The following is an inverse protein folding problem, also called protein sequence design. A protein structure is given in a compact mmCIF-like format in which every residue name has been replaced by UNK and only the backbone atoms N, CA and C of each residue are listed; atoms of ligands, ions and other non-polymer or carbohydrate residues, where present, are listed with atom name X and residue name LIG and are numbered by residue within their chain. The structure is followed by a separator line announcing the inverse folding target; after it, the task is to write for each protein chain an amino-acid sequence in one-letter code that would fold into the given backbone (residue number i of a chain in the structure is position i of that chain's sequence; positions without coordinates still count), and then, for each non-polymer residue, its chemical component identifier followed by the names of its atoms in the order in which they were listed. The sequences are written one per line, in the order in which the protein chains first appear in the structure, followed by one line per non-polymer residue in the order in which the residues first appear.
data_IF_080024502577
#
_entry.id   IF_080024502577
#
_cell.length_a   1.000
_cell.length_b   1.000
_cell.length_c   1.000
_cell.angle_alpha   90.00
_cell.angle_beta   90.00
_cell.angle_gamma   90.00
#
_symmetry.space_group_name_H-M   'P 1'
#
loop_
_entity.id
_entity.type
_entity.pdbx_description
1 polymer ?
#
# COMPACT_ATOMS: atom_id res chain seq x y z
N UNK A 1 2.55 32.23 -2.47
CA UNK A 1 3.85 31.21 -2.06
C UNK A 1 3.25 29.99 -2.16
N UNK A 2 4.04 28.99 -2.57
CA UNK A 2 3.54 27.47 -2.23
C UNK A 2 3.57 27.60 -1.14
N UNK A 3 2.27 26.81 -0.36
CA UNK A 3 2.06 26.35 0.74
C UNK A 3 3.26 25.59 1.29
N UNK A 4 3.98 25.29 2.31
CA UNK A 4 4.86 24.92 3.01
C UNK A 4 4.32 23.82 3.45
N UNK A 5 4.25 22.46 3.42
CA UNK A 5 3.71 21.57 3.78
C UNK A 5 4.50 20.57 4.69
N UNK A 6 5.89 20.89 4.99
CA UNK A 6 7.11 20.50 5.72
C UNK A 6 6.95 20.40 7.04
N UNK A 7 6.26 21.79 7.37
CA UNK A 7 6.25 22.24 8.41
C UNK A 7 5.06 21.87 9.27
N UNK A 8 3.81 20.94 8.61
CA UNK A 8 3.05 20.09 9.05
C UNK A 8 3.67 19.12 9.57
N UNK A 9 5.13 18.33 9.72
CA UNK A 9 5.13 17.30 9.07
C UNK A 9 6.54 17.55 10.51
N UNK A 10 6.61 17.49 12.02
CA UNK A 10 7.31 17.29 13.43
C UNK A 10 8.64 17.07 12.74
N UNK A 11 8.78 15.68 12.09
CA UNK A 11 9.92 15.11 11.85
C UNK A 11 11.03 16.06 10.77
N UNK A 12 10.04 16.26 9.97
CA UNK A 12 10.91 17.37 8.76
C UNK A 12 11.03 18.43 9.16
N UNK A 13 10.46 19.40 9.97
CA UNK A 13 10.27 20.27 10.33
C UNK A 13 11.99 20.38 11.43
N UNK A 14 11.87 19.78 12.09
CA UNK A 14 13.10 19.37 13.16
C UNK A 14 14.48 18.52 12.29
N UNK A 15 14.15 18.15 11.08
CA UNK A 15 15.77 17.31 10.63
C UNK A 15 16.04 17.79 9.39
N UNK A 16 17.33 18.34 9.34
CA UNK A 16 17.94 18.53 7.60
C UNK A 16 17.54 17.11 6.84
N UNK A 17 17.09 16.37 6.10
CA UNK A 17 16.91 15.58 5.77
C UNK A 17 16.23 15.46 4.50
N UNK A 18 16.48 15.43 3.12
CA UNK A 18 15.57 15.24 2.14
C UNK A 18 15.41 13.59 2.20
N UNK A 19 13.79 13.63 2.36
CA UNK A 19 13.43 12.42 3.08
C UNK A 19 12.70 11.49 1.93
N UNK A 20 13.10 10.75 1.17
CA UNK A 20 12.97 10.12 -0.27
C UNK A 20 12.63 9.20 -0.36
N UNK A 21 12.41 8.53 0.92
CA UNK A 21 11.51 7.19 0.93
C UNK A 21 9.84 6.58 1.02
N UNK A 22 9.40 7.48 1.20
CA UNK A 22 7.39 7.91 0.86
C UNK A 22 7.11 6.30 0.86
N UNK A 23 7.77 5.76 0.14
CA UNK A 23 6.86 4.92 -0.53
C UNK A 23 7.03 2.80 0.26
N UNK A 24 8.38 3.30 1.25
CA UNK A 24 8.21 2.52 2.42
C UNK A 24 7.54 2.60 3.53
N UNK A 25 7.78 4.31 4.50
CA UNK A 25 6.59 4.77 5.21
C UNK A 25 6.66 6.51 5.20
N UNK A 26 5.61 6.89 4.67
CA UNK A 26 5.52 8.22 5.21
C UNK A 26 5.28 9.07 6.09
N UNK A 27 5.99 10.36 6.40
CA UNK A 27 6.10 10.44 7.39
C UNK A 27 4.31 10.86 8.27
N UNK A 28 4.43 11.87 9.46
CA UNK A 28 3.11 11.68 10.23
C UNK A 28 3.06 13.53 10.03
N UNK A 29 1.60 13.71 10.05
CA UNK A 29 1.60 14.99 10.80
C UNK A 29 1.07 15.03 12.10
N UNK A 30 1.69 16.46 12.55
CA UNK A 30 0.54 16.41 13.71
C UNK A 30 -0.14 16.09 14.50
N UNK A 31 -1.12 16.42 13.66
CA UNK A 31 -2.46 16.16 13.83
C UNK A 31 -2.88 14.76 14.19
N UNK A 32 -2.17 13.61 13.31
CA UNK A 32 -2.18 12.65 13.64
C UNK A 32 -1.46 11.76 14.79
N UNK A 33 -0.10 12.53 15.14
CA UNK A 33 0.15 12.43 16.71
C UNK A 33 -0.82 12.68 17.67
N UNK A 34 -0.93 13.68 17.33
CA UNK A 34 -2.31 14.24 18.64
C UNK A 34 -3.60 13.59 18.97
N UNK A 35 -3.99 12.58 17.17
CA UNK A 35 -5.05 12.30 18.13
C UNK A 35 -4.87 11.07 18.13
N UNK A 36 -3.63 10.33 18.18
CA UNK A 36 -3.13 9.08 19.30
C UNK A 36 -2.65 9.49 20.47
N UNK A 37 -2.18 10.45 20.75
CA UNK A 37 -1.80 10.94 22.13
C UNK A 37 -2.95 11.36 23.13
N UNK A 38 -4.00 12.26 22.30
CA UNK A 38 -5.57 12.51 22.70
C UNK A 38 -6.22 11.14 23.22
N UNK A 39 -6.01 10.03 22.53
CA UNK A 39 -6.74 8.74 22.48
C UNK A 39 -6.14 8.27 23.99
N UNK A 40 -4.93 8.18 23.95
CA UNK A 40 -4.66 7.63 25.50
C UNK A 40 -4.87 8.11 27.10
N UNK A 41 -4.77 9.68 26.33
CA UNK A 41 -4.53 10.57 27.92
C UNK A 41 -5.70 10.45 27.97
N UNK A 42 -6.92 10.62 26.92
CA UNK A 42 -8.56 10.79 27.50
C UNK A 42 -9.64 9.80 27.26
N UNK A 43 -9.37 8.84 26.69
CA UNK A 43 -10.28 8.13 25.77
C UNK A 43 -9.93 6.60 26.08
N UNK A 44 -8.67 6.25 26.79
CA UNK A 44 -8.18 5.02 26.74
C UNK A 44 -8.73 3.93 27.56
N UNK A 45 -9.89 3.09 27.08
CA UNK A 45 -10.71 2.17 27.44
C UNK A 45 -10.50 1.16 26.53
N UNK A 46 -10.82 -0.32 26.60
CA UNK A 46 -11.21 -1.37 25.86
C UNK A 46 -12.15 -0.96 25.24
N UNK A 47 -12.73 -1.03 24.18
CA UNK A 47 -13.81 -0.71 22.98
C UNK A 47 -14.61 -2.12 22.90
N UNK A 48 -16.09 -1.86 22.49
CA UNK A 48 -16.73 -2.67 22.27
C UNK A 48 -17.51 -3.40 23.61
N UNK A 49 -17.32 -3.94 24.77
CA UNK A 49 -18.16 -4.71 25.35
C UNK A 49 -18.21 -3.63 26.92
N UNK A 50 -17.21 -2.63 27.04
CA UNK A 50 -17.79 -1.84 28.25
C UNK A 50 -19.15 -1.22 28.20
N UNK A 51 -20.10 -1.12 29.60
CA UNK A 51 -20.93 0.02 29.15
C UNK A 51 -20.40 0.94 30.25
N UNK A 52 -19.70 1.43 30.51
CA UNK A 52 -19.11 2.76 30.88
C UNK A 52 -18.50 3.69 30.11
N UNK A 53 -18.83 5.23 30.27
CA UNK A 53 -18.85 6.24 29.16
C UNK A 53 -17.11 6.33 28.73
N UNK A 54 -16.26 5.76 28.70
CA UNK A 54 -14.69 5.56 28.79
C UNK A 54 -14.63 4.63 27.24
N UNK A 55 -15.08 3.51 27.91
CA UNK A 55 -15.59 1.96 26.72
C UNK A 55 -16.49 2.34 25.59
N UNK A 56 -17.46 3.63 25.51
CA UNK A 56 -18.73 3.84 24.97
C UNK A 56 -17.59 4.98 23.75
N UNK A 57 -16.58 5.63 24.88
CA UNK A 57 -15.97 6.89 24.05
C UNK A 57 -15.00 6.66 22.98
N UNK A 58 -14.26 5.15 23.60
CA UNK A 58 -13.09 4.23 22.88
C UNK A 58 -13.91 3.62 21.62
N UNK A 59 -14.80 2.86 22.03
CA UNK A 59 -16.11 2.16 20.54
C UNK A 59 -16.34 3.75 19.41
N UNK A 60 -16.70 4.23 19.87
CA UNK A 60 -17.36 5.63 18.65
C UNK A 60 -15.62 6.08 18.02
N UNK A 61 -14.50 6.28 19.18
CA UNK A 61 -13.37 6.24 18.16
C UNK A 61 -13.11 5.15 17.23
N UNK A 62 -13.50 3.80 17.56
CA UNK A 62 -13.16 2.94 16.56
C UNK A 62 -14.09 3.38 15.51
N UNK A 63 -15.41 3.08 15.75
CA UNK A 63 -16.16 3.29 14.46
C UNK A 63 -16.12 4.60 13.92
N UNK A 64 -15.84 5.43 14.16
CA UNK A 64 -15.64 7.52 13.84
C UNK A 64 -14.53 6.47 12.71
N UNK A 65 -13.57 6.18 12.95
CA UNK A 65 -12.34 5.70 11.94
C UNK A 65 -12.71 4.32 11.05
N UNK A 66 -13.41 3.55 11.26
CA UNK A 66 -14.11 3.21 10.08
C UNK A 66 -15.10 3.62 9.38
N UNK A 67 -15.92 4.39 9.26
CA UNK A 67 -16.89 4.77 9.26
C UNK A 67 -15.89 6.18 8.23
N UNK A 68 -15.18 6.98 8.63
CA UNK A 68 -13.74 7.43 7.58
C UNK A 68 -13.02 6.67 6.56
N UNK A 69 -12.75 5.36 7.09
CA UNK A 69 -12.40 4.47 6.13
C UNK A 69 -13.14 3.91 4.92
N UNK A 70 -14.34 3.55 5.54
CA UNK A 70 -15.65 3.41 4.15
C UNK A 70 -15.36 4.34 2.97
N UNK A 71 -15.96 5.59 4.10
CA UNK A 71 -15.82 7.06 3.09
C UNK A 71 -14.93 7.32 2.32
N UNK A 72 -13.68 7.33 2.85
CA UNK A 72 -12.33 7.53 2.24
C UNK A 72 -12.39 6.29 0.64
N UNK A 73 -12.58 5.22 1.05
CA UNK A 73 -12.54 4.32 -0.14
C UNK A 73 -13.90 4.04 -0.92
N UNK A 74 -14.81 4.86 -0.78
CA UNK A 74 -16.42 4.67 -1.43
C UNK A 74 -16.88 3.38 -1.13
N UNK A 75 -16.51 2.83 -0.05
CA UNK A 75 -17.46 1.47 0.65
C UNK A 75 -18.66 1.99 0.39
N UNK A 76 -19.70 1.34 0.13
CA UNK A 76 -21.10 1.35 0.66
C UNK A 76 -21.48 1.33 2.05
N UNK A 77 -20.70 0.46 2.72
CA UNK A 77 -21.00 0.15 4.34
C UNK A 77 -19.62 0.39 4.83
N UNK A 78 -19.96 0.81 6.16
CA UNK A 78 -19.00 0.62 7.15
C UNK A 78 -18.48 -0.66 7.16
N UNK A 79 -19.32 -1.63 7.50
CA UNK A 79 -19.15 -3.08 7.86
C UNK A 79 -18.84 -3.86 6.65
N UNK A 80 -18.24 -3.53 5.62
CA UNK A 80 -17.28 -3.75 4.80
C UNK A 80 -15.58 -3.37 4.78
N UNK A 81 -16.21 -2.50 6.17
CA UNK A 81 -13.99 -2.53 6.63
C UNK A 81 -13.76 -3.17 7.59
N UNK A 82 -12.72 -3.97 7.57
CA UNK A 82 -11.91 -4.72 8.91
C UNK A 82 -10.54 -4.04 8.98
N UNK A 83 -10.71 -3.84 9.98
CA UNK A 83 -9.38 -3.03 10.67
C UNK A 83 -7.95 -4.26 10.66
N UNK A 84 -6.83 -3.88 9.98
CA UNK A 84 -5.53 -4.92 9.94
C UNK A 84 -4.24 -4.27 10.69
N UNK A 85 -3.47 -4.61 10.82
CA UNK A 85 -2.21 -4.71 10.94
C UNK A 85 -1.31 -3.60 9.95
N UNK A 86 -1.98 -3.54 8.73
CA UNK A 86 -1.43 -3.55 7.31
C UNK A 86 -1.64 -4.28 6.22
N UNK A 87 -1.44 -3.47 4.90
CA UNK A 87 -1.45 -4.57 3.66
C UNK A 87 -1.34 -6.14 3.76
N UNK A 88 -0.62 -6.24 4.15
CA UNK A 88 0.04 -7.76 4.37
C UNK A 88 -0.79 -8.47 4.80
N UNK A 89 -1.47 -8.05 6.38
CA UNK A 89 -2.30 -9.12 7.33
C UNK A 89 -3.78 -8.86 6.41
N UNK A 90 -3.89 -7.67 5.52
CA UNK A 90 -5.32 -7.66 4.79
C UNK A 90 -5.27 -9.13 3.86
N UNK A 91 -4.29 -8.72 2.78
CA UNK A 91 -4.00 -9.73 1.61
C UNK A 91 -3.88 -11.48 2.69
N UNK A 92 -2.86 -11.69 3.65
CA UNK A 92 -3.38 -12.94 3.47
C UNK A 92 -4.42 -13.23 4.27
N UNK A 93 -5.75 -11.72 5.46
CA UNK A 93 -6.84 -12.82 5.58
C UNK A 93 -7.36 -13.15 4.48
N UNK A 94 -7.54 -12.10 3.50
CA UNK A 94 -8.49 -12.77 2.27
C UNK A 94 -7.82 -13.84 1.76
N UNK A 95 -6.63 -14.73 1.55
CA UNK A 95 -5.72 -15.57 1.18
C UNK A 95 -6.32 -16.95 1.91
N UNK A 96 -6.20 -16.98 3.50
CA UNK A 96 -6.12 -17.75 4.53
C UNK A 96 -7.75 -18.16 4.64
N UNK A 97 -8.74 -17.26 4.35
CA UNK A 97 -9.97 -16.62 4.95
C UNK A 97 -11.43 -16.96 3.36
N UNK A 98 -10.99 -16.54 2.76
CA UNK A 98 -11.76 -16.64 1.33
C UNK A 98 -10.86 -17.78 0.43
N UNK A 99 -9.40 -17.69 0.44
CA UNK A 99 -8.66 -18.59 -0.31
C UNK A 99 -9.01 -19.70 -0.18
N UNK A 100 -8.52 -20.34 0.83
CA UNK A 100 -8.24 -21.95 1.19
C UNK A 100 -9.69 -22.26 1.68
N UNK A 101 -11.07 -21.50 1.50
CA UNK A 101 -12.30 -21.99 1.58
C UNK A 101 -12.75 -22.11 0.10
N UNK A 102 -12.59 -21.12 -1.05
CA UNK A 102 -13.25 -21.72 -2.17
C UNK A 102 -12.34 -21.54 -3.58
N UNK A 103 -11.12 -21.85 -3.54
CA UNK A 103 -9.92 -22.09 -4.21
C UNK A 103 -9.34 -23.97 -4.43
N UNK A 104 -10.20 -24.63 -5.10
CA UNK A 104 -9.55 -26.11 -5.12
C UNK A 104 -8.38 -26.41 -5.99
N UNK A 105 -8.14 -27.68 -6.17
CA UNK A 105 -7.36 -28.16 -7.31
C UNK A 105 -7.84 -28.33 -8.77
N UNK A 106 -6.65 -27.89 -9.23
CA UNK A 106 -7.21 -27.78 -10.80
C UNK A 106 -7.61 -26.01 -10.59
N UNK A 107 -8.08 -25.54 -10.41
CA UNK A 107 -8.54 -23.70 -10.28
C UNK A 107 -7.16 -23.20 -10.19
N UNK A 108 -7.40 -22.14 -10.78
CA UNK A 108 -6.20 -20.87 -11.52
C UNK A 108 -6.28 -19.65 -10.21
N UNK A 109 -5.10 -19.04 -9.92
CA UNK A 109 -4.53 -17.69 -9.06
C UNK A 109 -3.66 -17.03 -10.05
N UNK A 110 -4.57 -16.05 -10.69
CA UNK A 110 -3.74 -14.41 -11.59
C UNK A 110 -3.34 -14.02 -10.86
N UNK A 111 -1.16 -13.60 -10.85
CA UNK A 111 -0.97 -11.96 -10.33
C UNK A 111 -0.16 -11.45 -11.06
N UNK A 112 0.10 -11.07 -11.17
CA UNK A 112 1.47 -10.07 -11.80
C UNK A 112 2.72 -10.58 -11.10
N UNK A 113 3.79 -10.05 -11.96
CA UNK A 113 5.09 -10.33 -11.70
C UNK A 113 5.54 -9.12 -11.15
N UNK A 114 4.98 -8.26 -11.47
CA UNK A 114 4.93 -6.74 -10.47
C UNK A 114 4.73 -6.76 -9.05
N UNK A 115 3.81 -7.18 -8.29
CA UNK A 115 3.24 -7.96 -7.27
C UNK A 115 4.61 -7.70 -5.82
N UNK A 116 4.15 -6.98 -4.97
CA UNK A 116 4.98 -6.92 -4.03
C UNK A 116 4.47 -8.12 -3.35
N UNK A 117 5.74 -8.91 -2.30
CA UNK A 117 5.99 -9.91 -1.97
C UNK A 117 4.19 -10.49 -0.81
N UNK A 118 3.78 -9.47 -0.65
CA UNK A 118 2.75 -9.45 0.41
C UNK A 118 1.69 -10.04 -0.77
N UNK A 119 1.43 -9.77 -1.94
CA UNK A 119 0.60 -9.93 -2.96
C UNK A 119 1.17 -11.37 -3.80
N UNK A 120 2.10 -11.82 -3.55
CA UNK A 120 2.64 -13.40 -3.80
C UNK A 120 2.70 -14.67 -2.91
N UNK A 121 3.71 -14.34 -1.90
CA UNK A 121 3.71 -15.47 -1.12
C UNK A 121 2.08 -15.82 -0.40
N UNK A 122 1.24 -15.52 0.17
CA UNK A 122 -0.21 -15.82 0.12
C UNK A 122 -0.49 -16.52 -0.59
N UNK A 123 -0.47 -16.52 -1.51
CA UNK A 123 -1.01 -17.05 -2.85
C UNK A 123 -0.65 -18.25 -3.47
N UNK A 124 0.99 -18.18 -2.74
CA UNK A 124 1.74 -19.26 -3.44
C UNK A 124 1.06 -20.44 -2.62
N UNK A 125 1.07 -20.37 -1.01
CA UNK A 125 0.87 -20.42 0.15
C UNK A 125 -0.96 -21.49 -0.16
N UNK A 126 -1.43 -20.64 -0.87
CA UNK A 126 -2.95 -20.83 -1.20
C UNK A 126 -2.90 -22.18 -2.13
N UNK A 127 -2.23 -22.30 -3.46
CA UNK A 127 -1.80 -22.68 -4.37
C UNK A 127 -1.03 -24.03 -3.55
N UNK A 128 -0.05 -24.10 -2.48
CA UNK A 128 0.35 -24.96 -2.00
C UNK A 128 -0.58 -25.96 -1.30
N UNK A 129 -1.47 -25.58 -0.88
CA UNK A 129 -2.17 -26.53 0.25
C UNK A 129 -3.53 -26.80 -0.30
N UNK A 130 -4.20 -26.50 -1.39
CA UNK A 130 -5.28 -26.47 -2.31
C UNK A 130 -4.98 -27.40 -3.91
N UNK A 131 -3.93 -27.46 -4.39
CA UNK A 131 -3.26 -28.42 -5.73
C UNK A 131 -4.02 -26.90 -6.34
N UNK A 132 -3.93 -25.85 -6.61
CA UNK A 132 -4.31 -24.71 -7.60
C UNK A 132 -2.90 -24.08 -8.23
N UNK A 133 -3.45 -23.61 -9.14
CA UNK A 133 -2.04 -23.08 -10.21
C UNK A 133 -1.98 -21.96 -10.25
N UNK A 134 -0.60 -21.14 -9.51
CA UNK A 134 -0.61 -19.84 -9.94
C UNK A 134 0.05 -19.65 -10.88
N UNK A 135 -0.56 -18.45 -11.42
CA UNK A 135 0.13 -17.62 -12.85
C UNK A 135 0.08 -16.49 -12.65
N UNK A 136 1.45 -16.00 -13.73
CA UNK A 136 1.91 -14.84 -13.60
C UNK A 136 1.34 -13.88 -14.79
N UNK A 137 1.02 -12.58 -14.67
CA UNK A 137 0.53 -11.74 -15.64
C UNK A 137 2.09 -10.92 -15.81
N UNK A 138 3.06 -11.24 -17.51
CA UNK A 138 4.00 -10.43 -17.44
C UNK A 138 3.68 -8.84 -18.06
N UNK A 139 4.42 -8.23 -17.35
CA UNK A 139 4.62 -6.43 -17.67
C UNK A 139 5.17 -6.56 -19.24
N UNK A 140 4.95 -5.08 -19.63
CA UNK A 140 5.69 -4.47 -20.66
C UNK A 140 7.23 -3.96 -20.20
N UNK A 141 8.16 -4.05 -20.79
CA UNK A 141 9.43 -3.29 -20.09
C UNK A 141 8.95 -1.92 -19.90
N UNK A 142 8.02 -1.53 -20.05
CA UNK A 142 7.88 0.03 -19.19
C UNK A 142 6.72 -0.41 -18.33
N UNK A 143 6.55 -1.47 -17.71
CA UNK A 143 6.03 -1.88 -16.75
C UNK A 143 4.18 -1.90 -16.83
N UNK A 144 3.79 -1.40 -18.23
CA UNK A 144 2.63 -1.51 -18.84
C UNK A 144 1.97 -2.77 -18.80
N UNK A 145 0.65 -3.03 -18.51
CA UNK A 145 0.24 -4.36 -19.07
C UNK A 145 -0.60 -4.09 -19.94
N UNK A 146 -0.83 -5.22 -20.88
CA UNK A 146 -1.19 -5.55 -22.57
C UNK A 146 -2.18 -6.32 -21.84
N UNK A 147 -3.70 -5.42 -21.78
CA UNK A 147 -4.92 -6.10 -21.60
C UNK A 147 -5.55 -7.45 -22.19
N UNK A 148 -4.73 -7.56 -23.74
CA UNK A 148 -5.05 -8.07 -24.11
C UNK A 148 -3.91 -9.89 -23.87
N UNK A 149 -2.85 -9.67 -23.59
CA UNK A 149 -2.64 -10.78 -22.77
C UNK A 149 -3.01 -11.02 -21.34
N UNK A 150 -3.48 -10.13 -20.61
CA UNK A 150 -4.21 -10.84 -19.34
C UNK A 150 -5.53 -11.10 -19.93
N UNK A 151 -6.16 -10.92 -20.83
CA UNK A 151 -8.26 -11.95 -20.80
C UNK A 151 -7.45 -13.06 -21.56
N UNK A 152 -6.25 -13.10 -21.84
CA UNK A 152 -5.40 -14.69 -22.67
C UNK A 152 -5.41 -15.69 -21.38
N UNK A 153 -5.30 -14.87 -20.59
CA UNK A 153 -4.48 -15.61 -19.21
C UNK A 153 -6.12 -16.36 -18.19
N UNK A 154 -6.60 -15.25 -18.44
CA UNK A 154 -8.04 -15.46 -17.35
C UNK A 154 -8.66 -17.00 -18.22
N UNK A 155 -9.30 -17.59 -17.42
CA UNK A 155 -10.03 -18.58 -18.10
C UNK A 155 -11.47 -19.10 -16.93
N UNK A 156 -12.16 -19.97 -17.51
CA UNK A 156 -12.87 -20.51 -16.65
C UNK A 156 -12.81 -21.25 -15.15
N UNK A 157 -11.59 -21.60 -15.52
CA UNK A 157 -10.25 -21.77 -14.10
C UNK A 157 -10.11 -20.46 -13.14
N UNK A 158 -9.91 -19.65 -13.48
CA UNK A 158 -9.74 -18.81 -12.65
C UNK A 158 -10.74 -18.24 -11.45
N UNK A 159 -10.11 -18.32 -10.22
CA UNK A 159 -11.35 -17.73 -9.25
C UNK A 159 -10.39 -17.00 -8.37
N UNK A 160 -9.17 -16.39 -8.55
CA UNK A 160 -8.65 -15.14 -8.10
C UNK A 160 -7.61 -14.32 -8.98
N UNK A 161 -7.97 -13.20 -8.93
CA UNK A 161 -7.05 -12.40 -9.97
C UNK A 161 -6.60 -11.39 -8.80
N UNK A 162 -5.51 -11.28 -8.51
CA UNK A 162 -5.02 -10.47 -7.32
C UNK A 162 -3.58 -9.26 -7.97
N UNK A 163 -3.90 -8.07 -7.78
CA UNK A 163 -2.68 -7.14 -8.66
C UNK A 163 -2.82 -6.04 -7.79
N UNK A 164 -1.48 -5.14 -7.43
CA UNK A 164 -1.44 -3.86 -6.81
C UNK A 164 -1.89 -2.75 -8.17
N UNK A 165 -2.68 -2.11 -7.56
CA UNK A 165 -2.97 -0.35 -7.91
C UNK A 165 -1.87 0.36 -8.68
N UNK A 166 -0.71 0.45 -7.91
CA UNK A 166 0.04 1.56 -8.26
C UNK A 166 1.71 0.32 -7.88
N UNK A 167 2.53 0.07 -9.05
CA UNK A 167 3.41 -0.69 -8.44
C UNK A 167 4.38 -0.01 -7.62
N UNK A 168 4.96 -0.69 -6.47
CA UNK A 168 5.95 0.17 -5.51
C UNK A 168 7.47 0.10 -5.92
N UNK A 169 7.60 -0.21 -7.03
CA UNK A 169 8.74 -0.14 -7.62
C UNK A 169 8.73 0.99 -9.30
N UNK A 170 8.16 0.53 -9.79
CA UNK A 170 8.12 1.71 -11.02
C UNK A 170 6.39 2.75 -10.93
N UNK A 171 6.38 2.85 -9.92
CA UNK A 171 5.45 3.95 -9.84
C UNK A 171 3.72 3.60 -11.14
N UNK A 172 3.99 3.02 -11.49
CA UNK A 172 2.95 2.34 -12.56
C UNK A 172 1.70 2.46 -12.23
N UNK A 173 0.82 2.96 -12.49
CA UNK A 173 -0.95 2.60 -12.27
C UNK A 173 -1.23 2.00 -13.30
N UNK A 174 -2.07 0.81 -12.60
CA UNK A 174 -2.74 -0.53 -13.65
C UNK A 174 -4.01 -0.20 -13.54
N UNK A 175 -4.59 -0.71 -14.65
CA UNK A 175 -6.19 -0.87 -15.05
C UNK A 175 -7.13 -1.77 -14.29
N UNK A 176 -6.68 -1.27 -12.88
CA UNK A 176 -7.54 -2.51 -12.26
C UNK A 176 -9.03 -2.41 -12.74
N UNK A 177 -10.25 -1.48 -12.98
CA UNK A 177 -11.23 -1.78 -13.53
C UNK A 177 -11.15 -2.62 -14.60
N UNK A 178 -10.81 -2.57 -15.43
CA UNK A 178 -10.94 -3.41 -16.79
C UNK A 178 -10.66 -4.96 -16.64
N UNK A 179 -9.35 -4.42 -15.60
CA UNK A 179 -9.19 -6.13 -15.06
C UNK A 179 -10.09 -6.57 -13.77
N UNK A 180 -10.89 -5.95 -13.56
CA UNK A 180 -11.94 -6.68 -12.64
C UNK A 180 -13.33 -7.37 -13.55
N UNK A 181 -13.41 -6.18 -14.46
CA UNK A 181 -14.48 -6.55 -15.45
C UNK A 181 -13.87 -8.02 -16.54
N UNK A 182 -13.19 -8.27 -16.84
CA UNK A 182 -11.89 -9.74 -17.14
C UNK A 182 -12.54 -10.68 -16.21
N UNK A 183 -12.11 -10.75 -15.30
CA UNK A 183 -12.07 -11.75 -13.87
C UNK A 183 -13.64 -11.60 -13.52
N UNK A 184 -14.58 -10.94 -13.59
CA UNK A 184 -15.98 -11.26 -13.18
C UNK A 184 -16.45 -11.65 -14.12
N UNK A 185 -16.47 -11.57 -15.44
CA UNK A 185 -17.03 -12.13 -16.63
C UNK A 185 -16.57 -14.34 -16.60
N UNK A 186 -15.90 -14.17 -15.75
CA UNK A 186 -15.66 -15.68 -15.31
C UNK A 186 -15.73 -16.47 -13.91
N UNK A 187 -16.54 -14.98 -13.15
CA UNK A 187 -16.80 -15.60 -11.96
C UNK A 187 -15.55 -15.57 -10.79
N UNK A 188 -14.77 -14.75 -11.66
CA UNK A 188 -13.40 -14.80 -10.38
C UNK A 188 -13.35 -13.25 -9.56
N UNK A 189 -13.02 -13.44 -8.21
CA UNK A 189 -13.13 -12.03 -7.36
C UNK A 189 -11.36 -11.49 -7.40
N UNK A 190 -11.80 -10.15 -7.82
CA UNK A 190 -10.27 -9.86 -8.00
C UNK A 190 -9.96 -8.64 -6.07
N UNK A 191 -8.62 -8.95 -5.66
CA UNK A 191 -8.07 -8.38 -5.09
C UNK A 191 -6.94 -7.75 -5.14
N UNK A 192 -7.26 -6.40 -4.49
CA UNK A 192 -6.62 -5.48 -4.74
C UNK A 192 -5.59 -4.51 -4.06
N UNK A 193 -4.30 -4.80 -4.10
CA UNK A 193 -3.04 -4.28 -3.25
C UNK A 193 -3.05 -2.45 -3.37
N UNK A 194 -3.81 -2.01 -2.53
CA UNK A 194 -4.02 -0.46 -2.24
C UNK A 194 -2.78 0.42 -1.81
N UNK A 195 -1.81 -0.36 -1.65
CA UNK A 195 -0.74 0.15 -0.33
C UNK A 195 -0.36 1.41 -1.10
N UNK A 196 0.27 1.31 -2.51
CA UNK A 196 0.92 3.02 -2.85
C UNK A 196 -0.11 3.46 -3.61
N UNK A 197 -1.51 3.01 -3.71
CA UNK A 197 -2.35 4.45 -4.53
C UNK A 197 -3.26 4.80 -3.60
N UNK A 198 -3.56 4.71 -2.38
CA UNK A 198 -4.36 5.22 -1.15
C UNK A 198 -3.51 6.49 -1.04
N UNK A 199 -2.88 6.44 -1.02
CA UNK A 199 -1.19 8.06 -0.47
C UNK A 199 -1.92 9.30 -1.76
N UNK A 200 -1.69 8.84 -2.69
CA UNK A 200 -1.81 9.16 -4.07
C UNK A 200 -2.33 9.67 -4.86
N UNK A 201 -3.48 9.04 -5.46
CA UNK A 201 -4.69 8.26 -5.61
C UNK A 201 -6.13 8.64 -4.83
N UNK A 202 -7.29 8.95 -5.53
CA UNK A 202 -8.51 8.70 -5.14
C UNK A 202 -8.99 7.24 -5.26
N UNK A 203 -9.18 6.47 -4.83
CA UNK A 203 -9.46 5.35 -4.42
C UNK A 203 -10.89 4.97 -4.60
N UNK A 204 -12.01 4.82 -5.45
CA UNK A 204 -13.38 4.08 -5.20
C UNK A 204 -13.53 2.80 -5.31
N UNK A 205 -13.51 2.07 -4.92
CA UNK A 205 -13.65 0.29 -4.47
C UNK A 205 -15.03 -0.19 -5.88
N UNK A 206 -15.83 0.83 -5.18
CA UNK A 206 -17.08 0.39 -6.32
C UNK A 206 -16.94 0.64 -7.87
N UNK A 207 -16.17 1.65 -8.29
CA UNK A 207 -15.84 2.03 -9.51
C UNK A 207 -14.76 1.62 -9.98
N UNK A 208 -13.88 1.26 -9.23
CA UNK A 208 -12.56 -0.05 -9.27
C UNK A 208 -13.35 -1.69 -9.83
N UNK A 209 -14.44 -2.07 -9.18
CA UNK A 209 -15.00 -3.01 -9.42
C UNK A 209 -14.32 -3.81 -8.44
N UNK A 210 -13.34 -3.43 -7.19
CA UNK A 210 -12.80 -4.43 -6.47
C UNK A 210 -13.82 -5.10 -5.69
N UNK A 211 -13.16 -6.34 -5.02
CA UNK A 211 -13.87 -7.06 -4.21
C UNK A 211 -13.36 -7.37 -2.71
N UNK A 212 -11.74 -7.11 -2.77
CA UNK A 212 -11.19 -6.96 -2.10
C UNK A 212 -9.95 -5.82 -1.94
N UNK A 213 -9.83 -4.94 -1.29
CA UNK A 213 -8.95 -3.66 -1.37
C UNK A 213 -8.00 -3.64 -0.27
N UNK A 214 -6.76 -3.74 0.11
CA UNK A 214 -6.02 -3.97 1.16
C UNK A 214 -5.00 -2.34 1.03
N UNK A 215 -4.99 -1.45 2.35
CA UNK A 215 -4.10 -0.60 2.48
C UNK A 215 -3.50 -0.59 3.58
N UNK A 216 -2.25 0.11 3.98
CA UNK A 216 -1.40 0.27 4.51
C UNK A 216 -1.77 1.62 5.35
N UNK A 217 -1.98 2.17 6.53
CA UNK A 217 -1.94 3.36 7.43
C UNK A 217 -0.64 4.20 7.63
N UNK A 218 0.48 3.37 7.49
CA UNK A 218 1.67 4.16 7.82
C UNK A 218 2.25 4.89 6.02
N UNK A 219 1.51 4.49 5.34
CA UNK A 219 1.75 4.73 4.18
C UNK A 219 1.16 6.40 3.33
N UNK A 220 -0.08 6.23 4.23
CA UNK A 220 -1.59 6.92 4.17
C UNK A 220 -0.98 8.61 5.17
N UNK A 221 0.37 8.50 5.55
CA UNK A 221 0.32 9.48 6.49
C UNK A 221 0.18 9.12 8.02
N UNK A 222 -0.57 7.67 8.08
CA UNK A 222 -0.82 7.17 9.46
C UNK A 222 -0.10 6.26 10.03
N UNK A 223 -0.71 5.82 11.30
CA UNK A 223 -0.07 4.94 12.14
C UNK A 223 0.87 3.71 12.07
N UNK A 224 1.95 3.33 12.38
CA UNK A 224 2.37 1.69 12.06
C UNK A 224 1.23 1.42 12.77
N UNK A 225 0.81 -0.45 12.17
CA UNK A 225 0.43 -1.18 13.63
C UNK A 225 -1.11 -1.45 12.56
N UNK A 226 -1.25 -0.24 12.31
CA UNK A 226 -3.27 -0.12 11.74
C UNK A 226 -3.03 0.07 9.81
N UNK A 227 -3.77 -0.88 9.55
CA UNK A 227 -4.34 -0.59 8.54
C UNK A 227 -5.78 -1.37 8.16
N UNK A 228 -6.57 -1.11 6.94
CA UNK A 228 -7.70 -1.70 6.72
C UNK A 228 -7.51 -2.49 5.30
N UNK A 229 -9.06 -3.99 5.23
CA UNK A 229 -9.04 -4.65 4.72
C UNK A 229 -10.67 -3.80 3.79
N UNK A 230 -11.10 -3.51 2.85
CA UNK A 230 -12.27 -3.85 2.52
C UNK A 230 -12.56 -5.12 1.81
N UNK A 231 -13.64 -5.41 2.04
CA UNK A 231 -14.38 -6.38 1.52
C UNK A 231 -15.50 -6.20 1.09
N UNK A 232 -16.14 -6.67 -0.09
CA UNK A 232 -17.70 -6.86 -0.30
C UNK A 232 -18.49 -7.58 0.80
N UNK A 233 -19.77 -7.18 1.40
CA UNK A 233 -20.30 -7.27 2.32
C UNK A 233 -20.82 -8.92 2.26
N UNK A 234 -21.23 -9.42 1.11
CA UNK A 234 -21.38 -10.64 0.81
C UNK A 234 -20.53 -11.65 0.79
N UNK A 235 -19.47 -11.46 0.45
CA UNK A 235 -18.11 -12.49 0.61
C UNK A 235 -17.35 -12.32 1.99
N UNK A 236 -17.79 -11.12 2.66
CA UNK A 236 -16.77 -11.04 4.07
C UNK A 236 -18.18 -11.56 4.97
N UNK A 237 -19.60 -11.90 5.01
CA UNK A 237 -20.28 -13.03 5.17
C UNK A 237 -20.16 -14.34 5.03
N UNK A 238 -19.97 -14.56 4.24
CA UNK A 238 -19.42 -16.08 3.66
C UNK A 238 -18.32 -16.73 4.00
N UNK A 239 -17.18 -15.65 4.41
CA UNK A 239 -15.60 -16.12 4.36
C UNK A 239 -15.71 -16.81 5.98
N UNK A 240 -14.75 -17.57 6.10
CA UNK A 240 -14.50 -18.17 7.78
C UNK A 240 -13.59 -17.18 7.98
N UNK A 241 -13.85 -16.66 10.01
CA UNK A 241 -12.73 -16.06 10.38
C UNK A 241 -11.35 -16.12 10.31
N UNK A 242 -10.25 -14.98 10.28
CA UNK A 242 -8.93 -15.38 9.96
C UNK A 242 -8.40 -15.80 11.14
N UNK A 243 -8.21 -14.96 12.53
CA UNK A 243 -7.96 -15.43 13.82
C UNK A 243 -9.11 -15.66 14.49
N UNK A 244 -8.89 -16.45 15.26
CA UNK A 244 -9.90 -16.97 16.30
C UNK A 244 -9.46 -16.24 17.89
N UNK A 245 -10.81 -16.01 18.54
CA UNK A 245 -10.02 -15.14 19.92
C UNK A 245 -10.92 -14.93 21.05
N UNK A 246 -10.96 -14.00 21.31
CA UNK A 246 -11.93 -12.80 22.28
C UNK A 246 -12.33 -11.52 21.12
N UNK A 247 -13.88 -11.52 21.82
CA UNK A 247 -14.37 -10.12 20.61
C UNK A 247 -14.98 -10.79 19.50
N UNK A 248 -14.41 -11.47 18.51
CA UNK A 248 -15.04 -11.93 17.53
C UNK A 248 -16.09 -13.09 17.41
N UNK A 249 -16.71 -12.86 18.20
CA UNK A 249 -17.41 -14.27 19.00
C UNK A 249 -18.71 -13.69 19.66
N UNK A 250 -20.04 -14.56 19.05
CA UNK A 250 -21.57 -14.11 19.78
C UNK A 250 -21.40 -14.86 21.19
N UNK A 251 -21.09 -16.15 20.88
CA UNK A 251 -20.77 -17.18 22.23
C UNK A 251 -20.08 -18.41 21.41
N UNK A 252 -19.77 -18.83 23.01
CA UNK A 252 -18.60 -20.51 22.71
C UNK A 252 -19.61 -21.27 23.77
N UNK A 253 -19.15 -22.15 23.42
CA UNK A 253 -19.89 -23.54 24.18
C UNK A 253 -18.20 -24.69 24.30
N UNK A 254 -18.20 -25.42 25.31
CA UNK A 254 -17.09 -26.29 24.98
C UNK A 254 -17.38 -27.36 23.85
N UNK A 255 -18.26 -27.63 22.54
CA UNK A 255 -18.56 -28.03 21.21
C UNK A 255 -18.06 -27.30 20.39
N UNK A 256 -18.38 -25.61 20.46
CA UNK A 256 -18.48 -24.87 19.39
C UNK A 256 -18.42 -23.46 20.30
N UNK A 257 -18.24 -22.93 18.52
CA UNK A 257 -18.93 -21.10 18.94
C UNK A 257 -19.10 -20.32 17.88
N UNK A 258 -19.92 -19.64 17.95
CA UNK A 258 -20.83 -18.35 17.09
C UNK A 258 -19.68 -17.05 17.09
N UNK A 259 -19.72 -16.91 15.37
CA UNK A 259 -18.56 -15.77 15.17
C UNK A 259 -19.70 -14.48 15.32
N UNK A 260 -19.34 -13.50 15.88
CA UNK A 260 -19.70 -12.19 15.30
C UNK A 260 -20.03 -12.29 13.68
N UNK A 261 -21.15 -11.45 13.87
CA UNK A 261 -20.62 -10.78 11.72
C UNK A 261 -19.90 -9.93 11.34
N UNK A 262 -19.72 -10.31 10.12
CA UNK A 262 -18.38 -8.86 9.25
C UNK A 262 -18.87 -7.53 10.25
N UNK A 263 -17.81 -7.15 10.51
CA UNK A 263 -16.46 -6.85 10.26
C UNK A 263 -15.70 -7.66 11.40
N UNK A 264 -16.22 -7.41 12.36
CA UNK A 264 -15.52 -8.14 13.81
C UNK A 264 -15.19 -9.32 14.07
N UNK A 265 -15.78 -10.50 12.91
CA UNK A 265 -15.54 -11.58 12.99
C UNK A 265 -14.18 -11.93 12.71
N UNK A 266 -13.49 -10.96 12.21
CA UNK A 266 -12.34 -10.80 11.28
C UNK A 266 -11.41 -10.02 12.41
N UNK A 267 -11.58 -9.53 13.63
CA UNK A 267 -11.34 -8.51 14.61
C UNK A 267 -11.06 -8.99 15.94
N UNK A 268 -10.56 -10.50 15.77
CA UNK A 268 -10.25 -11.05 16.99
C UNK A 268 -8.78 -9.96 18.45
N UNK A 269 -9.18 -10.29 19.44
CA UNK A 269 -8.58 -9.73 20.84
C UNK A 269 -8.67 -8.15 20.67
N UNK A 270 -7.98 -7.38 21.92
CA UNK A 270 -8.39 -6.22 21.99
C UNK A 270 -7.91 -5.43 20.56
N UNK A 271 -8.62 -4.45 20.15
CA UNK A 271 -8.08 -3.69 18.36
C UNK A 271 -7.71 -2.68 19.23
N UNK A 272 -6.50 -1.95 17.85
CA UNK A 272 -5.96 -0.88 17.86
C UNK A 272 -6.25 0.08 17.47
N UNK A 273 -7.25 0.78 18.77
CA UNK A 273 -8.34 1.91 18.76
C UNK A 273 -7.61 3.32 18.78
N UNK A 274 -6.27 2.89 19.24
CA UNK A 274 -5.63 3.86 19.32
C UNK A 274 -5.16 4.41 17.69
N UNK A 275 -4.43 3.31 17.13
CA UNK A 275 -4.10 3.38 15.78
C UNK A 275 -5.08 4.18 14.79
N UNK A 276 -6.31 3.57 15.32
CA UNK A 276 -7.44 3.77 14.29
C UNK A 276 -7.97 5.18 14.53
N UNK A 277 -8.43 6.03 15.58
CA UNK A 277 -8.09 7.45 15.93
C UNK A 277 -6.87 7.97 14.73
N UNK A 278 -5.63 7.93 15.00
CA UNK A 278 -4.79 8.11 13.89
C UNK A 278 -4.79 7.98 12.77
N UNK A 279 -5.58 7.04 12.59
CA UNK A 279 -5.77 6.50 10.63
C UNK A 279 -6.76 8.03 10.15
N UNK A 280 -8.02 7.82 11.17
CA UNK A 280 -9.11 9.17 10.96
C UNK A 280 -8.83 10.29 10.90
N UNK A 281 -7.47 10.68 11.56
CA UNK A 281 -7.28 11.62 11.74
C UNK A 281 -5.94 12.23 10.20
N UNK A 282 -4.98 11.22 9.49
CA UNK A 282 -4.33 11.27 8.86
C UNK A 282 -5.83 11.32 7.52
N UNK A 283 -6.57 10.51 7.15
CA UNK A 283 -7.80 10.16 6.42
C UNK A 283 -8.23 12.06 6.49
N UNK A 284 -8.44 12.52 6.99
CA UNK A 284 -9.26 14.06 7.54
C UNK A 284 -7.62 14.95 6.99
N UNK A 285 -6.70 14.72 7.12
CA UNK A 285 -5.87 15.39 6.80
C UNK A 285 -5.52 15.39 5.17
N UNK A 286 -5.63 14.34 4.49
CA UNK A 286 -5.11 13.87 2.79
C UNK A 286 -6.80 14.45 2.47
N UNK A 287 -7.88 14.48 3.24
CA UNK A 287 -8.86 14.77 2.25
C UNK A 287 -9.22 16.40 2.28
N UNK A 288 -8.49 17.44 3.34
CA UNK A 288 -8.66 18.63 3.60
C UNK A 288 -7.09 18.90 2.54
N UNK A 289 -5.87 18.35 2.39
CA UNK A 289 -5.20 18.59 1.27
C UNK A 289 -5.75 18.82 -0.31
N UNK A 290 -6.28 17.16 -0.32
CA UNK A 290 -6.92 17.04 -1.63
C UNK A 290 -6.08 16.46 -2.59
N UNK A 291 -6.55 15.32 -3.24
CA UNK A 291 -5.84 14.57 -4.37
C UNK A 291 -5.29 15.69 -5.27
N UNK A 292 -5.77 16.53 -6.01
CA UNK A 292 -5.60 17.50 -6.92
C UNK A 292 -4.61 17.74 -6.49
N UNK A 293 -4.12 18.65 -4.78
CA UNK A 293 -2.88 19.18 -4.95
C UNK A 293 -1.83 18.24 -4.62
N UNK A 294 -2.29 17.20 -3.62
CA UNK A 294 -1.05 16.15 -4.09
C UNK A 294 -0.53 15.29 -4.91
N UNK A 295 -1.27 15.43 -5.92
CA UNK A 295 -1.19 15.39 -7.23
C UNK A 295 -0.25 15.93 -8.25
N UNK A 296 -0.88 17.38 -8.37
CA UNK A 296 0.52 18.66 -8.70
C UNK A 296 1.46 18.45 -7.87
N UNK A 297 1.30 18.80 -6.49
CA UNK A 297 2.37 18.67 -6.03
C UNK A 297 3.97 17.29 -6.08
N UNK A 298 3.53 15.94 -6.03
CA UNK A 298 4.37 15.19 -6.30
C UNK A 298 4.66 14.82 -7.73
N UNK A 299 3.29 15.40 -8.94
CA UNK A 299 4.31 15.29 -10.31
C UNK A 299 5.43 16.35 -10.49
N UNK A 300 4.75 17.50 -10.26
CA UNK A 300 5.95 18.52 -10.12
C UNK A 300 7.21 18.05 -9.71
N UNK A 301 7.63 17.52 -8.69
CA UNK A 301 9.05 17.34 -7.85
C UNK A 301 9.25 16.26 -8.62
N UNK A 302 8.80 15.23 -9.04
CA UNK A 302 9.00 13.90 -10.07
C UNK A 302 9.08 14.33 -11.34
N UNK A 303 8.72 14.61 -12.08
CA UNK A 303 9.16 15.37 -13.44
C UNK A 303 10.51 16.14 -13.28
N UNK A 304 10.35 17.08 -12.34
CA UNK A 304 12.16 17.65 -11.92
C UNK A 304 13.44 16.75 -11.82
N UNK A 305 12.83 15.89 -10.97
CA UNK A 305 13.99 14.85 -10.63
C UNK A 305 13.82 14.01 -11.91
N UNK A 306 12.72 13.19 -12.19
CA UNK A 306 13.04 12.86 -13.81
C UNK A 306 14.07 13.32 -14.94
N UNK A 307 13.91 14.43 -14.88
CA UNK A 307 14.37 15.17 -16.18
C UNK A 307 15.80 15.75 -15.72
N UNK A 308 15.92 15.98 -14.51
CA UNK A 308 17.67 16.10 -14.41
C UNK A 308 18.48 15.09 -14.01
N UNK A 309 17.97 13.73 -13.45
CA UNK A 309 18.64 12.60 -13.39
C UNK A 309 18.69 11.94 -14.46
N UNK A 310 17.71 11.94 -15.66
CA UNK A 310 18.10 11.87 -17.18
C UNK A 310 19.16 12.06 -17.80
N UNK A 311 19.65 13.54 -17.38
CA UNK A 311 20.75 14.33 -17.76
C UNK A 311 22.01 13.88 -17.77
N UNK A 312 21.72 13.34 -16.27
CA UNK A 312 23.52 12.67 -15.73
C UNK A 312 23.53 11.18 -16.25
N UNK A 313 24.71 11.13 -17.28
CA UNK A 313 25.23 10.06 -18.57
C UNK A 313 25.28 8.99 -18.00
N UNK A 314 25.31 8.75 -16.49
CA UNK A 314 25.80 6.93 -15.58
C UNK A 314 24.03 6.59 -14.80
N UNK A 315 23.22 7.49 -15.14
CA UNK A 315 21.88 6.96 -14.32
C UNK A 315 21.25 6.59 -15.29
N UNK A 316 20.57 5.44 -15.17
CA UNK A 316 19.55 4.76 -15.83
C UNK A 316 18.31 4.57 -15.00
N UNK A 317 17.18 5.10 -15.92
CA UNK A 317 15.83 5.05 -14.66
C UNK A 317 14.95 4.20 -15.19
N UNK A 318 14.13 3.39 -14.43
CA UNK A 318 13.29 2.34 -15.15
C UNK A 318 12.22 2.47 -15.14
N UNK A 319 11.18 2.01 -16.01
CA UNK A 319 9.82 2.49 -16.49
C UNK A 319 9.89 3.31 -17.51
N UNK A 320 8.45 3.85 -17.49
CA UNK A 320 8.11 4.66 -18.14
C UNK A 320 8.90 6.34 -18.49
N UNK A 321 9.00 6.93 -19.18
CA UNK A 321 9.72 7.84 -19.57
C UNK A 321 8.75 9.26 -19.35
N UNK A 322 7.43 8.94 -19.45
CA UNK A 322 6.68 10.30 -18.58
C UNK A 322 6.22 10.45 -17.08
N UNK A 323 6.59 11.19 -16.44
CA UNK A 323 6.85 11.71 -15.42
C UNK A 323 5.25 11.17 -14.80
N UNK A 324 3.90 11.56 -15.15
CA UNK A 324 2.62 11.21 -14.89
C UNK A 324 2.64 9.92 -14.62
N UNK A 325 3.71 8.86 -15.18
CA UNK A 325 3.51 7.44 -14.94
C UNK A 325 4.24 7.01 -13.90
N UNK A 326 4.92 7.84 -13.12
CA UNK A 326 5.16 6.91 -12.29
C UNK A 326 5.11 7.37 -10.54
N UNK A 327 4.06 8.14 -10.08
CA UNK A 327 2.82 8.24 -9.03
C UNK A 327 4.03 8.64 -8.08
N UNK A 328 4.89 9.63 -8.14
CA UNK A 328 5.90 10.03 -6.96
C UNK A 328 6.89 8.81 -6.73
N UNK A 329 7.30 8.09 -8.04
CA UNK A 329 8.19 7.08 -7.39
C UNK A 329 9.14 6.70 -8.92
N UNK A 330 10.56 6.91 -8.50
CA UNK A 330 11.37 6.46 -9.52
C UNK A 330 12.67 5.69 -8.95
N UNK A 331 12.74 4.28 -9.93
CA UNK A 331 13.60 3.62 -9.24
C UNK A 331 14.98 3.77 -10.51
N UNK A 332 16.02 3.21 -10.28
CA UNK A 332 17.34 3.56 -11.20
C UNK A 332 18.58 2.96 -10.95
N UNK A 333 19.53 2.85 -11.30
CA UNK A 333 20.54 2.68 -11.26
C UNK A 333 21.56 3.32 -11.56
N UNK A 334 22.82 3.49 -11.26
CA UNK A 334 24.33 3.74 -11.72
C UNK A 334 25.32 3.12 -12.17
N UNK A 335 25.82 3.37 -13.26
CA UNK A 335 26.48 2.33 -14.24
C UNK A 335 27.84 1.86 -13.60
N UNK A 336 28.00 0.48 -13.13
CA UNK A 336 29.51 0.59 -12.48
C UNK A 336 29.44 0.70 -11.08
N UNK A 337 28.38 1.15 -10.02
CA UNK A 337 28.34 1.36 -8.47
C UNK A 337 27.14 0.37 -8.01
N UNK A 338 27.28 -0.32 -6.98
CA UNK A 338 26.09 -1.11 -6.68
C UNK A 338 25.12 -0.01 -5.78
N UNK A 339 24.02 -0.49 -5.94
CA UNK A 339 22.77 0.26 -5.27
C UNK A 339 22.98 0.76 -4.05
N UNK A 340 23.35 -0.79 -3.11
CA UNK A 340 23.46 -0.03 -1.54
C UNK A 340 24.67 1.22 -1.10
N UNK A 341 25.63 1.01 -2.72
CA UNK A 341 27.08 2.38 -1.89
C UNK A 341 26.25 3.22 -2.51
N UNK A 342 25.79 3.32 -3.72
CA UNK A 342 24.89 4.55 -3.76
C UNK A 342 23.83 5.12 -2.71
N UNK A 343 23.32 4.42 -2.35
CA UNK A 343 22.34 4.65 -0.90
C UNK A 343 22.93 5.18 -0.18
N UNK A 344 24.48 4.71 0.44
CA UNK A 344 25.14 4.90 1.62
C UNK A 344 25.69 6.24 1.22
N UNK A 345 25.92 6.59 0.37
CA UNK A 345 26.51 7.90 -0.16
C UNK A 345 25.67 9.11 -0.11
N UNK A 346 24.62 8.34 -0.81
CA UNK A 346 23.36 9.54 -0.92
C UNK A 346 22.67 10.26 0.63
N UNK A 347 22.60 9.00 1.54
CA UNK A 347 22.13 9.27 2.74
C UNK A 347 23.71 9.82 3.73
N UNK A 348 25.36 9.67 3.59
CA UNK A 348 26.08 10.49 4.26
C UNK A 348 25.83 11.75 3.92
N UNK A 349 25.12 12.21 2.45
CA UNK A 349 24.71 13.74 1.99
C UNK A 349 23.39 14.51 2.69
N UNK A 350 22.61 13.50 3.49
CA UNK A 350 21.74 13.74 4.06
C UNK A 350 20.49 13.14 3.20
N UNK A 351 20.36 12.63 2.01
CA UNK A 351 19.21 12.23 1.21
C UNK A 351 18.78 10.73 1.77
N UNK A 352 17.68 10.74 2.02
CA UNK A 352 17.28 9.34 2.65
C UNK A 352 16.08 8.36 1.25
N UNK A 353 16.74 7.21 0.83
CA UNK A 353 16.36 6.81 -0.36
C UNK A 353 16.13 5.33 0.40
N UNK A 354 16.15 4.32 -0.42
CA UNK A 354 15.87 2.78 -0.84
C UNK A 354 16.68 1.91 -1.60
N UNK A 355 17.74 0.91 -1.52
CA UNK A 355 18.29 -0.17 -2.64
C UNK A 355 17.51 -1.22 -1.79
N UNK A 356 17.87 -2.17 -2.74
CA UNK A 356 17.55 -3.73 -2.87
C UNK A 356 16.23 -3.90 -4.11
N UNK A 357 15.76 -4.84 -3.59
CA UNK A 357 14.40 -5.47 -4.40
C UNK A 357 13.44 -4.57 -4.30
N UNK A 358 12.94 -4.31 -3.23
CA UNK A 358 12.33 -3.23 -3.16
C UNK A 358 10.51 -4.26 -2.71
N UNK A 359 11.19 -5.14 -1.94
CA UNK A 359 9.78 -6.52 -1.82
C UNK A 359 9.45 -7.17 -3.06
N UNK A 360 10.09 -6.62 -4.53
CA UNK A 360 9.76 -7.03 -5.78
C UNK A 360 10.48 -8.14 -6.49
N UNK A 361 11.23 -8.93 -5.79
CA UNK A 361 12.36 -9.80 -6.47
C UNK A 361 11.98 -10.40 -7.97
N UNK A 362 10.68 -10.79 -7.91
CA UNK A 362 10.42 -11.36 -9.63
C UNK A 362 10.43 -10.33 -10.81
N UNK A 363 9.52 -8.70 -10.34
CA UNK A 363 9.80 -8.00 -11.22
C UNK A 363 11.27 -7.46 -11.57
N UNK A 364 12.45 -7.77 -10.48
CA UNK A 364 13.93 -7.53 -10.68
C UNK A 364 14.56 -8.19 -11.88
N UNK A 365 14.18 -9.56 -11.51
CA UNK A 365 14.85 -10.66 -12.01
C UNK A 365 14.32 -10.51 -13.60
N UNK A 366 12.64 -10.23 -13.58
CA UNK A 366 11.97 -9.87 -15.01
C UNK A 366 12.89 -8.93 -16.22
N UNK A 367 13.05 -7.72 -14.93
CA UNK A 367 14.03 -6.74 -15.80
C UNK A 367 14.93 -6.68 -15.71
N UNK A 368 16.00 -7.53 -15.13
CA UNK A 368 17.24 -8.18 -15.29
C UNK A 368 18.54 -7.33 -14.89
N UNK A 369 17.57 -7.22 -13.66
CA UNK A 369 18.06 -6.46 -11.78
C UNK A 369 18.65 -7.29 -10.73
N UNK A 370 19.88 -7.03 -10.44
CA UNK A 370 19.52 -7.69 -8.87
C UNK A 370 19.09 -6.88 -7.76
N UNK A 371 19.85 -5.54 -7.95
CA UNK A 371 19.26 -4.42 -6.88
C UNK A 371 18.97 -3.51 -7.59
N UNK A 372 18.28 -2.12 -7.13
CA UNK A 372 18.14 -0.71 -7.89
C UNK A 372 18.25 0.34 -6.44
N UNK A 373 18.46 1.46 -6.48
CA UNK A 373 17.86 2.64 -5.67
C UNK A 373 16.08 2.73 -6.20
N UNK A 374 15.74 3.46 -5.10
CA UNK A 374 14.39 3.71 -5.04
C UNK A 374 14.37 5.14 -4.38
N UNK A 375 13.91 6.13 -5.23
CA UNK A 375 13.96 7.54 -4.70
C UNK A 375 12.23 7.49 -4.61
N UNK A 376 11.19 7.48 -4.00
CA UNK A 376 9.84 7.81 -3.25
C UNK A 376 9.29 9.25 -3.01
N UNK A 377 8.57 10.06 -3.31
CA UNK A 377 8.34 11.48 -2.86
C UNK A 377 6.75 11.40 -2.46
N UNK A 378 6.75 12.10 -1.52
CA UNK A 378 4.89 12.65 -1.29
C UNK A 378 4.78 14.21 -1.14
N UNK A 379 3.57 14.43 -1.16
CA UNK A 379 3.54 15.99 -1.32
C UNK A 379 3.66 17.57 -0.87
N UNK A 380 4.76 16.55 0.53
CA UNK A 380 5.89 17.60 1.13
C UNK A 380 6.79 17.87 0.67
N UNK A 381 7.36 17.24 -0.27
CA UNK A 381 8.80 17.22 -0.98
C UNK A 381 8.46 18.24 -1.75
N UNK A 382 9.57 18.99 -2.02
CA UNK A 382 9.64 20.29 -2.61
C UNK A 382 11.05 19.95 -3.62
N UNK A 383 11.23 21.24 -4.51
CA UNK A 383 12.73 21.49 -5.32
C UNK A 383 13.76 21.29 -4.46
N UNK A 384 14.02 21.64 -3.38
CA UNK A 384 14.93 21.63 -2.40
C UNK A 384 15.24 20.06 -2.19
N UNK A 385 14.87 19.38 -2.24
CA UNK A 385 14.88 17.63 -1.71
C UNK A 385 15.42 17.28 -3.58
N UNK A 386 14.85 17.53 -4.26
CA UNK A 386 15.31 17.30 -5.62
C UNK A 386 16.73 18.07 -5.71
N UNK A 387 17.19 18.99 -5.31
CA UNK A 387 17.84 19.97 -5.74
C UNK A 387 19.70 18.72 -4.94
N UNK A 388 19.15 18.48 -3.48
CA UNK A 388 19.58 17.44 -2.84
C UNK A 388 20.36 15.93 -3.73
N UNK A 389 19.24 15.63 -4.05
CA UNK A 389 19.40 14.28 -4.98
C UNK A 389 20.57 14.29 -5.99
N UNK A 390 19.98 15.18 -6.57
CA UNK A 390 20.58 15.72 -8.05
C UNK A 390 21.91 15.45 -7.79
N UNK A 391 22.30 16.94 -6.76
CA UNK A 391 23.56 17.37 -6.23
C UNK A 391 24.46 15.98 -5.94
N UNK A 392 23.79 15.06 -4.99
CA UNK A 392 24.99 14.04 -4.06
C UNK A 392 24.74 13.53 -5.37
N UNK A 393 23.74 12.87 -5.91
CA UNK A 393 23.52 11.79 -6.95
C UNK A 393 25.05 11.90 -8.37
N UNK A 394 25.11 13.15 -8.68
CA UNK A 394 26.22 13.66 -9.56
C UNK A 394 27.69 13.30 -9.37
N UNK A 395 27.87 13.06 -7.92
CA UNK A 395 29.06 12.60 -6.99
C UNK A 395 29.27 11.60 -7.10
N UNK A 396 28.49 10.82 -7.14
CA UNK A 396 28.95 9.14 -6.81
C UNK A 396 29.71 8.59 -7.19
N UNK A 397 29.66 8.62 -8.67
CA UNK A 397 30.69 7.96 -9.45
C UNK A 397 32.64 8.20 -9.35
N UNK A 398 32.33 9.59 -9.16
CA UNK A 398 33.82 10.16 -9.04
C UNK A 398 34.36 9.63 -6.98
N UNK A 399 33.06 9.52 -6.40
CA UNK A 399 33.86 9.45 -4.78
C UNK A 399 34.03 7.69 -4.78
N UNK A 400 33.24 6.85 -6.28
CA UNK A 400 33.27 5.58 -5.98
C UNK A 400 35.27 5.12 -7.05
N UNK A 401 35.55 6.71 -7.67
CA UNK A 401 37.03 6.39 -8.48
C UNK A 401 36.61 6.08 -9.48
N UNK A 402 35.78 6.38 -10.47
CA UNK A 402 35.52 5.98 -11.38
C UNK A 402 35.22 7.60 -11.99
N UNK A 403 36.03 7.67 -13.23
CA UNK A 403 36.01 9.20 -14.09
C UNK A 403 34.82 9.04 -14.85
N UNK A 404 34.47 10.29 -14.88
CA UNK A 404 33.06 11.12 -15.77
C UNK A 404 33.39 11.14 -17.26
#
# INVERSE_FOLDING_TARGET
MSTNYKADFPLLAQRDVAYLDSAATAQRPQCVLDAEREFYTRHNANPLRGLYPLSIEATDALESARAAVARFLGAAQSEEIVFTRNTTEGLNLVAYSYGLSHVKAGDEILISTMEHHSNILPWQMVCRQTGAQLKFMECEPDGSLDLNKVEALITARTRVVALQQVSNVLGREYPIRAVAELAHRVGAVLVVDGAQSTPHLPVNVQELGADFLAFSGHKLYGPMGIGALYGRRELLEEMPPFLTGGEMIESVTREGAVFAEAPHKFEAGTVNAAGAAGLHAAIDYVERVGFDTIHARELAVTADALARMRALPHVRILGSDQAEEHNGILTFVVDNVHPHDVSELLAADGVAVRAGHHCAEPLHRFLGYHATVRVSFAFYNDKTDVDRLVGSLSTVRGRMGYDD
#
